data_IF_194532193810
#
_entry.id   IF_194532193810
#
_cell.length_a   1.000
_cell.length_b   1.000
_cell.length_c   1.000
_cell.angle_alpha   90.00
_cell.angle_beta   90.00
_cell.angle_gamma   90.00
#
_symmetry.space_group_name_H-M   'P 1'
#
loop_
_entity.id
_entity.type
_entity.pdbx_description
1 polymer ?
#
# COMPACT_ATOMS: atom_id res chain seq x y z
N UNK A 1 -34.15 -11.82 -22.19
CA UNK A 1 -32.97 -11.62 -21.65
C UNK A 1 -33.33 -11.65 -20.28
N UNK A 2 -33.01 -12.76 -19.23
CA UNK A 2 -33.30 -12.66 -17.72
C UNK A 2 -33.27 -11.22 -17.11
N UNK A 3 -33.98 -10.45 -16.41
CA UNK A 3 -33.91 -9.32 -15.72
C UNK A 3 -33.54 -9.62 -14.50
N UNK A 4 -33.35 -10.82 -14.20
CA UNK A 4 -32.30 -11.25 -13.53
C UNK A 4 -31.12 -10.89 -13.10
N UNK A 5 -30.50 -11.42 -14.44
CA UNK A 5 -29.28 -11.50 -14.87
C UNK A 5 -28.24 -10.21 -15.07
N UNK A 6 -29.38 -9.36 -15.76
CA UNK A 6 -29.11 -7.94 -16.28
C UNK A 6 -28.78 -7.12 -15.16
N UNK A 7 -29.43 -7.35 -13.89
CA UNK A 7 -29.31 -6.83 -12.35
C UNK A 7 -28.37 -7.12 -11.81
N UNK A 8 -28.15 -8.66 -12.28
CA UNK A 8 -26.44 -8.59 -11.50
C UNK A 8 -24.94 -7.92 -11.90
N UNK A 9 -25.39 -8.05 -13.33
CA UNK A 9 -24.71 -7.47 -14.22
C UNK A 9 -23.64 -6.20 -13.99
N UNK A 10 -25.39 -5.38 -13.93
CA UNK A 10 -24.96 -4.18 -13.94
C UNK A 10 -24.43 -3.79 -12.46
N UNK A 11 -24.86 -4.22 -11.07
CA UNK A 11 -24.21 -4.49 -9.72
C UNK A 11 -22.54 -4.60 -9.89
N UNK A 12 -22.09 -5.58 -10.27
CA UNK A 12 -20.98 -6.12 -10.37
C UNK A 12 -20.05 -4.36 -11.45
N UNK A 13 -20.71 -4.30 -12.42
CA UNK A 13 -19.90 -3.40 -13.20
C UNK A 13 -19.77 -1.91 -12.26
N UNK A 14 -21.06 -1.69 -11.44
CA UNK A 14 -20.96 -0.53 -10.44
C UNK A 14 -19.70 -0.59 -9.71
N UNK A 15 -19.67 -1.73 -9.06
CA UNK A 15 -18.61 -2.28 -8.17
C UNK A 15 -17.16 -2.81 -8.46
N UNK A 16 -16.97 -2.42 -9.32
CA UNK A 16 -16.08 -2.61 -10.06
C UNK A 16 -15.21 -1.09 -10.64
N UNK A 17 -16.47 -0.37 -11.17
CA UNK A 17 -16.14 1.13 -11.24
C UNK A 17 -15.79 1.84 -10.43
N UNK A 18 -16.14 1.69 -8.79
CA UNK A 18 -15.69 1.87 -7.54
C UNK A 18 -14.45 1.89 -7.02
N UNK A 19 -14.63 0.55 -7.34
CA UNK A 19 -12.72 -0.34 -7.17
C UNK A 19 -12.16 0.67 -7.83
N UNK A 20 -12.11 0.75 -9.53
CA UNK A 20 -11.51 1.29 -10.13
C UNK A 20 -10.80 2.81 -9.49
N UNK A 21 -11.86 3.24 -8.93
CA UNK A 21 -11.76 5.00 -8.71
C UNK A 21 -10.97 4.65 -6.78
N UNK A 22 -11.35 3.54 -6.61
CA UNK A 22 -10.77 3.59 -5.11
C UNK A 22 -8.88 3.50 -5.18
N UNK A 23 -8.63 2.20 -6.53
CA UNK A 23 -7.52 1.96 -6.69
C UNK A 23 -6.49 3.36 -7.31
N UNK A 24 -7.37 3.96 -8.01
CA UNK A 24 -6.57 5.25 -8.72
C UNK A 24 -6.46 6.40 -7.65
N UNK A 25 -6.83 6.52 -6.48
CA UNK A 25 -7.00 7.52 -5.35
C UNK A 25 -6.01 6.71 -4.70
N UNK A 26 -5.91 5.18 -4.09
CA UNK A 26 -5.06 4.93 -3.12
C UNK A 26 -3.29 5.28 -3.82
N UNK A 27 -3.37 5.06 -5.64
CA UNK A 27 -2.17 4.92 -6.12
C UNK A 27 -2.30 6.51 -6.18
N UNK A 28 -2.49 7.58 -6.16
CA UNK A 28 -2.20 9.20 -6.17
C UNK A 28 -1.89 9.35 -4.64
N UNK A 29 -2.25 8.42 -3.59
CA UNK A 29 -1.61 8.83 -2.24
C UNK A 29 -0.30 8.23 -1.86
N UNK A 30 0.21 7.02 -2.36
CA UNK A 30 1.16 6.81 -2.26
C UNK A 30 2.09 7.34 -2.95
N UNK A 31 2.20 7.44 -4.46
CA UNK A 31 2.98 7.63 -5.28
C UNK A 31 3.08 9.05 -6.13
N UNK A 32 1.98 9.22 -6.09
CA UNK A 32 2.24 11.20 -6.14
C UNK A 32 2.02 11.91 -4.53
N UNK A 33 1.11 11.67 -3.59
CA UNK A 33 1.41 12.66 -2.60
C UNK A 33 2.33 12.01 -1.61
N UNK A 34 3.45 10.83 -1.70
CA UNK A 34 4.21 9.92 -1.49
C UNK A 34 4.28 10.12 0.33
N UNK A 35 2.46 9.83 0.80
CA UNK A 35 2.17 9.33 1.97
C UNK A 35 2.79 7.65 2.18
N UNK A 36 3.03 7.76 2.83
CA UNK A 36 4.38 6.79 3.02
C UNK A 36 4.66 6.42 4.90
N UNK A 37 3.84 6.16 5.26
CA UNK A 37 3.83 5.79 7.17
C UNK A 37 5.02 4.50 7.42
N UNK A 38 5.61 5.15 8.11
CA UNK A 38 7.47 4.05 8.93
C UNK A 38 8.01 4.29 7.17
N UNK A 39 7.89 4.62 6.29
CA UNK A 39 8.30 4.32 4.69
C UNK A 39 9.94 5.20 4.50
N UNK A 40 10.22 4.65 3.33
CA UNK A 40 11.20 5.36 3.03
C UNK A 40 10.39 5.87 1.14
N UNK A 41 11.06 7.38 0.98
CA UNK A 41 11.23 7.39 -0.82
C UNK A 41 12.40 7.80 -1.34
N UNK A 42 12.59 7.65 -2.31
CA UNK A 42 13.91 7.99 -3.11
C UNK A 42 14.40 9.10 -3.11
N UNK A 43 15.22 10.31 -2.98
CA UNK A 43 15.37 11.51 -3.21
C UNK A 43 16.36 11.71 -4.92
N UNK A 44 17.90 10.73 -4.74
CA UNK A 44 18.50 10.68 -5.52
C UNK A 44 18.97 9.35 -5.12
N UNK A 45 19.45 9.23 -6.42
CA UNK A 45 20.49 8.02 -6.86
C UNK A 45 21.79 8.16 -7.62
N UNK A 46 22.75 8.06 -7.31
CA UNK A 46 24.22 7.96 -8.01
C UNK A 46 24.70 6.46 -7.87
N UNK A 47 25.84 6.32 -8.48
CA UNK A 47 26.44 5.19 -8.70
C UNK A 47 26.98 4.55 -7.35
N UNK A 48 27.16 5.42 -6.45
CA UNK A 48 28.00 4.55 -5.20
C UNK A 48 27.21 5.38 -3.98
N UNK A 49 26.23 6.08 -4.45
CA UNK A 49 25.44 7.12 -2.90
C UNK A 49 23.94 6.80 -3.74
N UNK A 50 23.34 6.51 -2.02
CA UNK A 50 21.63 7.12 -2.19
C UNK A 50 21.50 7.88 -0.92
N UNK A 51 20.54 9.06 -1.65
CA UNK A 51 19.36 9.45 -0.97
C UNK A 51 18.38 9.20 -0.62
N UNK A 52 18.10 8.78 0.95
CA UNK A 52 16.65 8.12 1.38
C UNK A 52 15.79 9.85 2.30
N UNK A 53 14.75 9.52 2.16
CA UNK A 53 13.48 10.47 2.92
C UNK A 53 12.85 9.97 3.74
N UNK A 54 12.83 10.27 4.95
CA UNK A 54 12.48 9.19 5.76
C UNK A 54 10.89 9.63 6.23
N UNK A 55 10.21 9.05 6.71
CA UNK A 55 8.84 9.11 7.27
C UNK A 55 8.17 8.97 8.35
N UNK A 56 7.82 9.74 9.05
CA UNK A 56 7.17 8.61 10.48
C UNK A 56 6.08 7.77 10.35
N UNK A 57 5.22 7.32 12.02
CA UNK A 57 4.11 6.65 11.93
C UNK A 57 2.79 7.19 11.00
N UNK A 58 2.46 8.40 10.74
CA UNK A 58 1.26 9.34 9.70
C UNK A 58 1.98 9.62 8.36
N UNK A 59 2.99 9.36 8.12
CA UNK A 59 3.70 9.71 6.61
C UNK A 59 4.10 10.99 6.30
N UNK A 60 4.49 12.02 7.58
CA UNK A 60 4.62 12.90 7.22
C UNK A 60 6.62 12.76 7.64
N UNK A 61 7.10 13.60 6.35
CA UNK A 61 8.58 14.02 6.12
C UNK A 61 8.92 14.11 7.18
N UNK A 62 10.27 13.58 7.87
CA UNK A 62 11.09 13.31 8.77
C UNK A 62 12.82 14.01 8.30
N UNK A 63 13.33 13.15 7.92
CA UNK A 63 15.17 13.28 7.52
C UNK A 63 15.66 13.02 6.56
N UNK A 64 16.59 13.19 5.52
CA UNK A 64 16.53 13.17 4.66
C UNK A 64 18.36 12.39 4.81
N UNK A 65 18.50 11.06 4.72
CA UNK A 65 19.77 10.21 4.76
C UNK A 65 20.29 9.83 3.53
N UNK A 66 21.78 10.12 3.82
CA UNK A 66 22.59 10.45 2.57
C UNK A 66 23.83 9.28 2.99
N UNK A 67 23.89 8.01 2.13
CA UNK A 67 24.64 6.77 2.19
C UNK A 67 25.32 6.86 1.36
N UNK A 68 26.89 6.54 1.35
CA UNK A 68 27.90 6.30 0.08
C UNK A 68 28.21 4.73 0.70
N UNK A 69 28.38 4.03 -0.44
CA UNK A 69 28.86 2.73 -0.32
C UNK A 69 30.00 2.47 -0.77
N UNK A 70 31.13 1.50 -0.90
CA UNK A 70 32.20 1.38 -1.84
C UNK A 70 32.32 0.05 -2.19
N UNK A 71 33.27 -0.32 -2.99
CA UNK A 71 33.12 -1.41 -3.36
C UNK A 71 32.52 -2.21 -3.87
N UNK A 72 32.43 -3.36 -2.66
CA UNK A 72 31.54 -4.52 -2.49
C UNK A 72 29.96 -4.78 -2.35
N UNK A 73 29.65 -3.25 -1.90
CA UNK A 73 28.34 -2.97 -1.21
C UNK A 73 27.99 -1.81 -1.66
N UNK A 74 27.98 -1.71 -3.32
CA UNK A 74 27.38 -1.33 -4.22
C UNK A 74 26.30 -1.73 -4.64
N UNK A 75 25.95 -2.81 -4.12
CA UNK A 75 24.96 -4.08 -4.63
C UNK A 75 23.85 -3.24 -3.85
N UNK A 76 23.88 -2.99 -2.45
CA UNK A 76 22.66 -2.77 -1.86
C UNK A 76 22.34 -1.70 -2.43
N UNK A 77 22.20 -0.58 -3.33
CA UNK A 77 21.77 0.51 -3.79
C UNK A 77 20.94 -0.32 -4.28
N UNK A 78 20.78 -0.83 -5.08
CA UNK A 78 19.62 -1.69 -6.04
C UNK A 78 18.79 -2.32 -5.25
N UNK A 79 19.10 -3.39 -4.49
CA UNK A 79 18.41 -3.47 -3.09
C UNK A 79 17.45 -2.86 -2.09
N UNK A 80 18.02 -1.86 -1.78
CA UNK A 80 17.25 -0.64 -1.37
C UNK A 80 16.11 -0.07 -2.34
N UNK A 81 17.08 0.20 -3.76
CA UNK A 81 15.61 1.21 -4.50
C UNK A 81 14.66 -0.09 -4.78
N UNK A 82 14.95 -1.81 -4.76
CA UNK A 82 13.65 -2.44 -4.73
C UNK A 82 13.06 -2.80 -3.47
N UNK A 83 13.85 -2.72 -2.32
CA UNK A 83 12.68 -2.63 -1.09
C UNK A 83 11.59 -1.71 -1.05
N UNK A 84 12.47 0.11 -1.51
CA UNK A 84 11.54 0.99 -1.33
C UNK A 84 10.41 0.65 -2.38
N UNK A 85 10.59 0.51 -3.55
CA UNK A 85 9.42 0.31 -4.57
C UNK A 85 8.38 -0.56 -3.91
N UNK A 86 8.38 -1.57 -3.70
CA UNK A 86 7.96 -2.85 -2.87
C UNK A 86 7.11 -2.56 -1.87
N UNK A 87 7.64 -1.53 -0.89
CA UNK A 87 7.03 -0.78 0.17
C UNK A 87 6.04 -0.12 0.00
N UNK A 88 6.24 1.04 -1.30
CA UNK A 88 5.21 1.57 -1.71
C UNK A 88 4.27 0.45 -2.20
N UNK A 89 4.56 -0.18 -3.48
CA UNK A 89 3.29 -1.24 -4.06
C UNK A 89 2.56 -1.68 -2.85
N UNK A 90 3.34 -2.27 -1.76
CA UNK A 90 2.08 -3.41 -0.77
C UNK A 90 1.46 -1.75 0.21
N UNK A 91 1.82 -0.39 0.24
CA UNK A 91 1.47 0.40 0.84
C UNK A 91 0.27 0.75 0.00
N UNK A 92 -0.11 0.65 -1.30
CA UNK A 92 -0.71 1.51 -2.13
C UNK A 92 -2.02 -0.45 -2.35
N UNK A 93 -1.53 -1.47 -1.91
CA UNK A 93 -2.51 -2.23 -1.96
C UNK A 93 -3.02 -2.63 -0.63
N UNK A 94 -2.65 -1.53 0.51
CA UNK A 94 -2.86 -2.27 2.02
C UNK A 94 -4.09 -0.96 1.95
N UNK A 95 -4.17 0.37 1.49
CA UNK A 95 -4.56 1.78 1.09
C UNK A 95 -6.31 1.02 -0.05
N UNK A 96 -5.77 0.64 -0.95
CA UNK A 96 -6.86 -0.18 -1.93
C UNK A 96 -7.56 -1.12 -1.38
N UNK A 97 -7.07 -2.05 -0.56
CA UNK A 97 -7.44 -3.36 0.05
C UNK A 97 -8.56 -3.06 1.29
N UNK A 98 -7.82 -2.11 2.33
CA UNK A 98 -8.37 -1.76 3.21
C UNK A 98 -9.82 -0.75 3.24
N UNK A 99 -9.48 0.00 1.52
CA UNK A 99 -10.98 0.62 1.08
C UNK A 99 -11.70 0.52 0.59
N UNK A 100 -11.36 -1.16 0.19
CA UNK A 100 -12.63 -1.67 -0.56
C UNK A 100 -12.64 -2.47 0.65
N UNK A 101 -12.33 -2.76 1.28
CA UNK A 101 -13.03 -3.80 2.48
C UNK A 101 -14.19 -3.18 3.40
N UNK A 102 -13.43 -1.50 3.68
CA UNK A 102 -14.71 -0.57 4.33
C UNK A 102 -15.63 -0.40 3.76
N UNK A 103 -15.44 -0.22 2.27
CA UNK A 103 -16.74 0.29 1.69
C UNK A 103 -17.84 -1.40 1.69
N UNK A 104 -17.30 -2.57 1.67
CA UNK A 104 -18.30 -3.97 1.57
C UNK A 104 -18.53 -3.76 3.08
N UNK A 105 -17.84 -3.59 4.06
CA UNK A 105 -18.26 -3.49 5.57
C UNK A 105 -19.53 -2.57 5.49
N UNK A 106 -19.87 -1.28 5.46
CA UNK A 106 -20.53 0.17 5.20
C UNK A 106 -22.00 -0.87 4.40
N UNK A 107 -21.35 -1.62 3.62
CA UNK A 107 -22.80 -2.11 2.19
C UNK A 107 -23.60 -3.39 3.14
N UNK A 108 -23.07 -4.30 3.81
CA UNK A 108 -23.29 -5.48 4.36
C UNK A 108 -24.42 -4.73 5.70
N UNK A 109 -23.39 -3.82 6.81
CA UNK A 109 -24.35 -3.06 7.82
C UNK A 109 -24.93 -1.95 7.19
N UNK A 110 -25.65 -1.61 6.43
CA UNK A 110 -26.82 -1.22 5.58
C UNK A 110 -27.73 -2.03 5.30
N UNK A 111 -27.32 -3.59 5.27
CA UNK A 111 -28.33 -4.60 4.76
C UNK A 111 -28.63 -5.43 6.36
N UNK A 112 -28.43 -5.13 7.14
CA UNK A 112 -29.33 -5.42 8.53
C UNK A 112 -27.92 -6.58 8.92
N UNK A 113 -26.24 -6.65 8.08
CA UNK A 113 -25.64 -7.90 8.45
C UNK A 113 -25.27 -7.52 10.18
N UNK A 114 -24.88 -8.34 11.41
CA UNK A 114 -24.18 -7.90 12.75
C UNK A 114 -23.30 -7.55 12.46
N UNK A 115 -22.64 -6.95 13.04
CA UNK A 115 -20.65 -6.14 12.89
C UNK A 115 -19.88 -6.83 12.94
N UNK A 116 -19.79 -7.63 13.06
CA UNK A 116 -18.78 -8.95 13.56
C UNK A 116 -19.40 -10.28 12.50
N UNK A 117 -20.07 -10.45 11.84
CA UNK A 117 -20.24 -11.02 10.18
C UNK A 117 -19.60 -10.41 9.21
N UNK A 118 -20.38 -9.26 9.57
CA UNK A 118 -19.86 -8.45 8.08
C UNK A 118 -18.35 -8.04 8.08
N UNK A 119 -17.44 -7.69 9.31
CA UNK A 119 -16.38 -7.76 9.08
C UNK A 119 -15.33 -8.71 8.56
N UNK A 120 -15.86 -10.19 8.75
CA UNK A 120 -15.64 -11.47 8.57
C UNK A 120 -15.88 -11.16 7.27
N UNK A 121 -17.16 -10.88 6.75
CA UNK A 121 -17.66 -11.73 5.23
C UNK A 121 -16.94 -10.33 4.45
N UNK A 122 -16.53 -8.93 5.19
CA UNK A 122 -16.09 -8.15 4.31
C UNK A 122 -14.55 -8.03 3.81
N UNK A 123 -14.01 -9.08 4.27
CA UNK A 123 -12.44 -9.57 4.53
C UNK A 123 -11.73 -8.35 4.89
N UNK A 124 -12.32 -7.98 5.86
CA UNK A 124 -11.37 -6.58 6.42
C UNK A 124 -10.09 -7.09 6.87
N UNK A 125 -10.12 -8.15 8.42
CA UNK A 125 -8.85 -8.38 8.62
C UNK A 125 -7.89 -9.06 7.61
N UNK A 126 -8.16 -10.03 6.37
CA UNK A 126 -7.00 -10.50 5.46
C UNK A 126 -6.88 -8.86 4.46
N UNK A 127 -7.23 -8.26 4.10
CA UNK A 127 -7.25 -6.74 3.45
C UNK A 127 -6.36 -5.84 4.35
N UNK A 128 -6.21 -5.84 5.62
CA UNK A 128 -5.51 -4.93 6.15
C UNK A 128 -3.74 -6.07 6.89
N UNK A 129 -4.02 -7.19 7.12
CA UNK A 129 -2.93 -8.64 7.53
C UNK A 129 -1.96 -8.75 6.47
N UNK A 130 -2.92 -8.92 5.27
CA UNK A 130 -1.71 -9.50 3.90
C UNK A 130 -0.77 -8.79 3.67
N UNK A 131 -0.98 -7.40 3.65
CA UNK A 131 -0.06 -6.15 3.22
C UNK A 131 0.81 -5.72 3.72
N UNK A 132 0.04 -5.85 5.24
CA UNK A 132 1.31 -5.26 6.21
C UNK A 132 2.65 -6.51 6.60
N UNK A 133 2.13 -7.71 6.69
CA UNK A 133 3.09 -8.48 6.70
C UNK A 133 5.03 -8.05 5.91
N UNK A 134 4.47 -7.90 4.53
CA UNK A 134 5.50 -7.04 3.41
C UNK A 134 6.17 -5.88 3.62
N UNK A 135 5.13 -5.41 3.77
CA UNK A 135 5.39 -3.72 4.39
C UNK A 135 6.28 -3.75 5.72
N UNK A 136 6.52 -4.25 6.46
CA UNK A 136 7.11 -4.05 7.70
C UNK A 136 8.37 -4.76 7.08
N UNK A 137 8.43 -5.89 6.41
CA UNK A 137 9.36 -6.86 6.25
C UNK A 137 10.71 -6.09 5.14
N UNK A 138 10.46 -5.09 4.23
CA UNK A 138 10.61 -4.50 3.33
C UNK A 138 10.75 -2.91 4.33
N UNK A 139 10.68 -2.39 5.07
CA UNK A 139 11.10 -1.54 5.83
C UNK A 139 12.44 -1.78 7.10
N UNK A 140 12.10 -2.81 7.10
CA UNK A 140 12.84 -3.77 8.10
C UNK A 140 14.54 -3.75 7.44
N UNK A 141 14.56 -4.35 6.36
CA UNK A 141 15.38 -5.11 5.11
C UNK A 141 15.87 -3.28 4.88
N UNK A 142 15.41 -2.42 4.46
CA UNK A 142 15.96 -1.20 3.91
C UNK A 142 16.92 -0.52 5.22
N UNK A 143 16.19 -0.61 6.84
CA UNK A 143 17.35 -0.14 7.92
C UNK A 143 18.44 -1.31 8.18
N UNK A 144 18.31 -2.81 7.47
CA UNK A 144 19.51 -3.81 7.60
C UNK A 144 20.56 -3.28 6.43
N UNK A 145 20.06 -2.79 5.16
CA UNK A 145 21.03 -2.43 4.32
C UNK A 145 21.52 -0.93 4.40
N UNK A 146 20.96 -0.20 5.29
CA UNK A 146 21.65 0.82 5.57
C UNK A 146 22.91 0.54 6.69
N UNK A 147 22.50 -0.14 7.61
CA UNK A 147 23.33 -0.40 8.56
C UNK A 147 24.73 -1.20 7.78
#
# INVERSE_FOLDING_TARGET
MNNTLVTKVKRFIAFLVIASLMAGVSYLIVFKASILPNGYDLVNVQHNTISLQSFNVIGIEKEITIVSFSGKDIWKIDAIKHEVNRHKEFLWLLFFATTVSIFLLVYKIRKGKKVWKAIVDSNLIFAVLLPLFPLINSANRITELLS
#
